data_IF_592119449924
#
_entry.id   IF_592119449924
#
_cell.length_a   1.000
_cell.length_b   1.000
_cell.length_c   1.000
_cell.angle_alpha   90.00
_cell.angle_beta   90.00
_cell.angle_gamma   90.00
#
_symmetry.space_group_name_H-M   'P 1'
#
loop_
_entity.id
_entity.type
_entity.pdbx_description
1 polymer ?
#
# COMPACT_ATOMS: atom_id res chain seq x y z
N UNK A 1 17.01 -15.12 -8.26
CA UNK A 1 16.46 -15.61 -6.36
C UNK A 1 17.49 -15.05 -5.82
N UNK A 2 17.46 -14.03 -4.80
CA UNK A 2 17.72 -13.21 -3.69
C UNK A 2 18.21 -13.76 -2.78
N UNK A 3 19.45 -14.13 -1.87
CA UNK A 3 20.25 -14.73 -0.68
C UNK A 3 20.46 -13.53 -0.03
N UNK A 4 20.06 -13.49 1.02
CA UNK A 4 20.77 -12.31 2.24
C UNK A 4 21.10 -13.75 3.11
N UNK A 5 22.23 -13.26 3.85
CA UNK A 5 22.94 -14.57 4.86
C UNK A 5 22.08 -16.05 4.66
N UNK A 6 21.46 -16.19 5.52
CA UNK A 6 20.52 -18.05 5.61
C UNK A 6 19.17 -18.21 4.64
N UNK A 7 19.03 -16.71 4.37
CA UNK A 7 17.31 -16.14 3.63
C UNK A 7 17.89 -16.40 2.72
N UNK A 8 16.58 -17.46 1.39
CA UNK A 8 16.63 -16.89 0.50
C UNK A 8 14.76 -16.35 -0.35
N UNK A 9 15.24 -15.37 -0.46
CA UNK A 9 14.35 -14.69 -1.18
C UNK A 9 13.73 -14.93 -2.68
N UNK A 10 12.45 -14.62 -3.47
CA UNK A 10 12.03 -15.08 -3.89
C UNK A 10 11.78 -13.59 -4.91
N UNK A 11 12.70 -14.22 -5.79
CA UNK A 11 12.63 -12.78 -7.33
C UNK A 11 11.11 -12.02 -7.93
N UNK A 12 10.05 -13.09 -7.21
CA UNK A 12 8.55 -12.14 -7.21
C UNK A 12 8.66 -11.28 -6.52
N UNK A 13 9.02 -11.26 -4.93
CA UNK A 13 9.45 -9.89 -4.45
C UNK A 13 10.02 -8.54 -4.95
N UNK A 14 10.78 -8.27 -5.89
CA UNK A 14 11.22 -7.75 -7.13
C UNK A 14 9.91 -7.41 -8.17
N UNK A 15 9.80 -8.77 -8.62
CA UNK A 15 9.21 -8.73 -9.93
C UNK A 15 7.72 -8.55 -9.96
N UNK A 16 7.04 -8.97 -9.59
CA UNK A 16 5.64 -8.40 -9.10
C UNK A 16 5.30 -7.38 -8.27
N UNK A 17 4.33 -6.62 -9.21
CA UNK A 17 3.77 -5.18 -9.48
C UNK A 17 2.68 -5.36 -7.71
N UNK A 18 3.60 -4.99 -6.77
CA UNK A 18 2.54 -4.33 -5.68
C UNK A 18 1.25 -3.65 -6.12
N UNK A 19 0.05 -3.67 -5.76
CA UNK A 19 -0.75 -2.81 -6.20
C UNK A 19 -0.50 -1.77 -5.57
N UNK A 20 0.41 -1.15 -4.64
CA UNK A 20 0.75 -0.23 -3.80
C UNK A 20 2.35 0.25 -4.16
N UNK A 21 2.60 1.84 -4.09
CA UNK A 21 3.97 2.33 -4.16
C UNK A 21 4.57 1.81 -3.17
N UNK A 22 5.61 1.14 -3.04
CA UNK A 22 6.52 0.30 -2.53
C UNK A 22 8.02 1.86 -1.98
N UNK A 23 7.41 2.52 -2.49
CA UNK A 23 8.52 3.99 -2.41
C UNK A 23 7.93 4.88 -1.22
N UNK A 24 7.13 5.19 -1.54
CA UNK A 24 6.02 5.91 -0.36
C UNK A 24 5.89 4.95 0.85
N UNK A 25 5.35 3.82 0.66
CA UNK A 25 4.62 2.94 2.05
C UNK A 25 6.37 2.21 2.58
N UNK A 26 6.64 1.75 1.97
CA UNK A 26 8.80 0.74 2.67
C UNK A 26 7.79 -0.26 3.15
N UNK A 27 6.41 -0.53 2.71
CA UNK A 27 6.36 -2.38 3.11
C UNK A 27 5.50 -2.27 4.67
N UNK A 28 5.22 -0.45 5.21
CA UNK A 28 4.31 -0.64 6.73
C UNK A 28 3.03 -0.55 6.15
N UNK A 29 2.49 -0.84 4.95
CA UNK A 29 0.65 -1.45 5.02
C UNK A 29 0.71 -2.59 4.79
N UNK A 30 1.81 -3.33 4.70
CA UNK A 30 1.76 -4.95 4.36
C UNK A 30 2.08 -5.58 5.73
N UNK A 31 2.68 -4.65 6.65
CA UNK A 31 3.54 -5.48 8.09
C UNK A 31 2.56 -4.76 9.13
N UNK A 32 1.25 -3.74 8.87
CA UNK A 32 0.49 -3.01 9.78
C UNK A 32 -0.66 -3.88 9.56
N UNK A 33 -0.76 -4.43 8.22
CA UNK A 33 -2.43 -5.48 7.61
C UNK A 33 -3.32 -4.70 7.43
N UNK A 34 -3.78 -4.39 8.31
CA UNK A 34 -5.71 -3.92 8.70
C UNK A 34 -5.91 -2.50 8.49
N UNK A 35 -5.08 -1.26 8.33
CA UNK A 35 -5.78 -0.09 8.74
C UNK A 35 -5.18 0.57 7.44
N UNK A 36 -4.69 -0.14 6.11
CA UNK A 36 -4.36 0.18 5.12
C UNK A 36 -3.57 1.54 4.84
N UNK A 37 -3.55 2.04 3.89
CA UNK A 37 -2.34 3.67 3.78
C UNK A 37 -3.24 4.50 5.12
N UNK A 38 -2.82 5.24 5.72
CA UNK A 38 -3.08 6.28 6.58
C UNK A 38 -3.11 7.63 5.69
N UNK A 39 -4.30 7.94 5.62
CA UNK A 39 -5.31 9.34 5.08
C UNK A 39 -4.79 10.58 5.69
N UNK A 40 -4.28 12.01 5.23
CA UNK A 40 -4.02 12.91 5.72
C UNK A 40 -5.36 13.50 6.16
N UNK A 41 -5.66 14.47 6.86
CA UNK A 41 -7.06 15.09 7.07
C UNK A 41 -7.26 16.19 5.83
N UNK A 42 -6.81 16.35 5.31
CA UNK A 42 -7.23 17.27 3.80
C UNK A 42 -7.87 16.07 2.80
N UNK A 43 -7.20 14.79 2.98
CA UNK A 43 -7.46 13.67 2.11
C UNK A 43 -9.12 13.34 2.29
N UNK A 44 -9.25 12.80 3.94
CA UNK A 44 -10.50 12.72 4.23
C UNK A 44 -11.56 13.69 3.86
N UNK A 45 -11.35 14.81 4.19
CA UNK A 45 -12.22 16.45 4.00
C UNK A 45 -12.73 16.33 2.25
N UNK A 46 -11.56 15.99 1.67
CA UNK A 46 -12.15 16.07 -0.44
C UNK A 46 -13.34 14.39 -0.12
N UNK A 47 -12.77 13.25 0.69
CA UNK A 47 -14.07 12.27 0.43
C UNK A 47 -14.94 12.54 0.92
N UNK A 48 -15.58 13.13 2.57
CA UNK A 48 -16.64 13.56 2.69
C UNK A 48 -16.80 14.45 1.94
N UNK A 49 -16.89 15.39 0.98
CA UNK A 49 -17.18 16.59 0.24
C UNK A 49 -17.70 15.44 -1.24
N UNK A 50 -16.71 14.84 -1.91
CA UNK A 50 -17.44 13.74 -2.89
C UNK A 50 -17.97 13.00 -2.71
N UNK A 51 -18.40 12.09 -1.65
CA UNK A 51 -18.91 10.82 -1.24
C UNK A 51 -20.12 10.82 -1.69
N UNK A 52 -21.09 11.33 -1.88
CA UNK A 52 -22.18 11.08 -2.49
C UNK A 52 -22.21 10.92 -4.00
N UNK A 53 -21.08 11.30 -4.95
CA UNK A 53 -20.29 11.67 -6.23
C UNK A 53 -20.09 10.04 -6.62
N UNK A 54 -19.52 9.55 -5.74
CA UNK A 54 -18.66 8.63 -6.08
C UNK A 54 -19.24 7.08 -5.52
N UNK A 55 -20.03 7.55 -4.39
CA UNK A 55 -20.75 6.25 -3.90
C UNK A 55 -21.50 5.24 -5.05
N UNK A 56 -22.18 5.68 -6.20
CA UNK A 56 -22.78 4.89 -6.96
C UNK A 56 -21.70 3.60 -7.55
N UNK A 57 -20.35 3.96 -7.91
CA UNK A 57 -19.21 3.41 -8.64
C UNK A 57 -18.58 2.29 -7.47
#
# INVERSE_FOLDING_TARGET
>A
MIAIDQVLISDEVVQEQFVCDLSKCKGGCCEDGDAGAPMEKWELQKLNQYYEQIKPY
#
